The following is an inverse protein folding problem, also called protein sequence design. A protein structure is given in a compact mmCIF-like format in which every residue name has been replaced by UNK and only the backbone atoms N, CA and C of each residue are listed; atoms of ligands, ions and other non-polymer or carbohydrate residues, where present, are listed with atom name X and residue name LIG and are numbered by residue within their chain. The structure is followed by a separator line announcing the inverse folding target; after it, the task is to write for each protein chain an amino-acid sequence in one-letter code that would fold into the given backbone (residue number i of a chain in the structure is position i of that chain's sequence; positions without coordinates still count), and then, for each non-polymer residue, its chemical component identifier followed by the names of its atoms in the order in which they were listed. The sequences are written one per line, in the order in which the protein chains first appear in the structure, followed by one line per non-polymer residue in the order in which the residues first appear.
data_IF_261175805197
#
_entry.id   IF_261175805197
#
_cell.length_a   1.000
_cell.length_b   1.000
_cell.length_c   1.000
_cell.angle_alpha   90.00
_cell.angle_beta   90.00
_cell.angle_gamma   90.00
#
_symmetry.space_group_name_H-M   'P 1'
#
loop_
_entity.id
_entity.type
_entity.pdbx_description
1 polymer ?
#
# COMPACT_ATOMS: atom_id res chain seq x y z
N UNK A 1 -35.41 -6.97 -38.10
CA UNK A 1 -34.12 -7.72 -37.18
C UNK A 1 -33.09 -6.67 -37.00
N UNK A 2 -33.66 -5.62 -36.71
CA UNK A 2 -32.14 -4.27 -36.23
C UNK A 2 -32.24 -4.08 -34.77
N UNK A 3 -33.44 -4.65 -34.48
CA UNK A 3 -33.30 -4.22 -32.33
C UNK A 3 -32.54 -5.25 -31.77
N UNK A 4 -32.33 -6.47 -32.15
CA UNK A 4 -31.53 -7.81 -31.95
C UNK A 4 -30.19 -7.46 -32.16
N UNK A 5 -29.67 -6.71 -33.29
CA UNK A 5 -28.80 -6.64 -33.62
C UNK A 5 -27.60 -5.59 -32.58
N UNK A 6 -28.52 -4.46 -32.37
CA UNK A 6 -28.57 -3.39 -31.21
C UNK A 6 -27.79 -4.16 -30.03
N UNK A 7 -29.00 -4.37 -29.35
CA UNK A 7 -28.25 -5.30 -28.23
C UNK A 7 -27.23 -5.82 -28.14
N UNK A 8 -26.98 -7.24 -29.06
CA UNK A 8 -26.03 -7.94 -28.89
C UNK A 8 -24.74 -7.17 -28.89
N UNK A 9 -24.44 -5.44 -29.77
CA UNK A 9 -23.22 -4.79 -29.76
C UNK A 9 -23.29 -4.17 -28.27
N UNK A 10 -24.07 -3.39 -27.75
CA UNK A 10 -24.29 -3.23 -26.36
C UNK A 10 -23.86 -3.80 -25.39
N UNK A 11 -24.11 -5.69 -25.21
CA UNK A 11 -23.35 -6.15 -24.43
C UNK A 11 -21.97 -6.46 -24.71
N UNK A 12 -21.34 -6.60 -25.53
CA UNK A 12 -19.90 -7.08 -26.28
C UNK A 12 -19.36 -5.58 -25.61
N UNK A 13 -19.47 -4.50 -25.88
CA UNK A 13 -19.15 -3.58 -25.52
C UNK A 13 -18.66 -3.27 -24.10
N UNK A 14 -19.97 -3.67 -23.60
CA UNK A 14 -19.99 -3.54 -21.91
C UNK A 14 -18.80 -4.88 -21.21
N UNK A 15 -18.70 -6.03 -21.90
CA UNK A 15 -18.01 -7.37 -21.36
C UNK A 15 -16.48 -6.71 -21.97
N UNK A 16 -16.27 -5.99 -22.85
CA UNK A 16 -15.23 -5.20 -23.03
C UNK A 16 -14.02 -4.03 -22.37
N UNK A 17 -15.39 -3.50 -21.83
CA UNK A 17 -14.90 -2.42 -20.64
C UNK A 17 -14.12 -3.04 -19.48
N UNK A 18 -14.80 -4.23 -18.73
CA UNK A 18 -14.66 -4.64 -17.87
C UNK A 18 -13.43 -5.40 -18.03
N UNK A 19 -12.89 -5.80 -19.04
CA UNK A 19 -11.04 -5.97 -19.29
C UNK A 19 -10.24 -5.25 -19.20
N UNK A 20 -10.40 -4.44 -19.36
CA UNK A 20 -9.26 -3.14 -19.20
C UNK A 20 -8.54 -2.83 -17.60
N UNK A 21 -8.60 -4.26 -17.00
CA UNK A 21 -7.52 -4.16 -16.30
C UNK A 21 -5.57 -3.62 -17.04
N UNK A 22 -5.34 -2.58 -16.30
CA UNK A 22 -4.34 -2.24 -16.70
C UNK A 22 -3.11 -3.11 -15.97
N UNK A 23 -2.33 -3.68 -17.26
CA UNK A 23 -1.90 -4.76 -17.06
C UNK A 23 -0.24 -4.63 -16.03
N UNK A 24 0.03 -4.97 -15.28
CA UNK A 24 1.02 -4.70 -13.80
C UNK A 24 2.27 -3.74 -14.62
N UNK A 25 2.81 -2.94 -13.81
CA UNK A 25 3.75 -2.34 -14.33
C UNK A 25 4.91 -3.50 -13.71
N UNK A 26 6.08 -3.72 -14.71
CA UNK A 26 7.07 -4.47 -14.37
C UNK A 26 8.16 -3.40 -14.14
N UNK A 27 8.86 -3.70 -13.25
CA UNK A 27 10.33 -3.36 -12.87
C UNK A 27 11.55 -4.05 -12.71
N UNK A 28 12.81 -3.72 -13.15
CA UNK A 28 13.89 -4.72 -13.24
C UNK A 28 13.89 -5.51 -11.82
N UNK A 29 14.24 -6.60 -11.91
CA UNK A 29 14.59 -7.61 -10.51
C UNK A 29 15.88 -6.77 -10.04
N UNK A 30 16.06 -7.42 -9.00
CA UNK A 30 17.35 -6.71 -8.16
C UNK A 30 18.65 -8.21 -8.65
N UNK A 31 19.75 -7.58 -9.04
CA UNK A 31 20.83 -8.63 -9.02
C UNK A 31 21.42 -9.05 -7.86
N UNK A 32 20.80 -10.47 -7.01
CA UNK A 32 21.60 -10.99 -5.96
C UNK A 32 20.62 -11.46 -5.19
N UNK A 33 20.66 -12.18 -4.09
CA UNK A 33 19.70 -12.62 -3.44
C UNK A 33 18.80 -11.70 -2.66
N UNK A 34 17.39 -11.92 -2.73
CA UNK A 34 16.55 -11.13 -2.10
C UNK A 34 16.60 -11.66 -0.22
N UNK A 35 16.10 -10.98 0.04
CA UNK A 35 15.83 -11.03 1.80
C UNK A 35 14.65 -11.91 1.94
N UNK A 36 14.55 -13.00 2.89
CA UNK A 36 12.99 -13.54 2.58
C UNK A 36 12.01 -12.72 3.84
N UNK A 37 12.75 -11.47 4.69
CA UNK A 37 11.72 -10.81 5.16
C UNK A 37 11.59 -9.03 5.04
N UNK A 38 10.60 -8.66 5.76
CA UNK A 38 10.63 -7.44 5.14
C UNK A 38 11.12 -6.63 7.00
N UNK A 39 11.16 -5.18 6.71
CA UNK A 39 11.50 -4.55 7.78
C UNK A 39 10.70 -3.27 7.51
N UNK A 40 9.61 -2.41 7.96
CA UNK A 40 9.12 -1.22 8.24
C UNK A 40 10.48 -0.38 9.52
N UNK A 41 10.95 1.04 9.21
CA UNK A 41 11.41 1.56 9.38
C UNK A 41 11.08 3.22 9.63
N UNK A 42 10.19 3.80 10.56
CA UNK A 42 9.22 4.81 10.80
C UNK A 42 10.65 6.21 10.28
N UNK A 43 10.98 6.99 9.99
CA UNK A 43 11.26 8.41 9.87
C UNK A 43 10.57 8.92 10.22
N UNK A 44 10.60 10.95 10.80
CA UNK A 44 10.07 11.78 11.51
C UNK A 44 8.83 11.75 10.33
N UNK A 45 8.81 12.20 9.68
CA UNK A 45 7.28 12.50 8.54
C UNK A 45 6.81 11.23 7.88
N UNK A 46 7.66 10.14 8.00
CA UNK A 46 7.13 9.24 6.90
C UNK A 46 8.00 8.01 7.04
N UNK A 47 7.83 6.65 6.49
CA UNK A 47 8.18 5.26 6.31
C UNK A 47 8.99 4.60 5.39
N UNK A 48 10.31 4.07 5.75
CA UNK A 48 10.70 3.22 4.76
C UNK A 48 10.45 1.13 4.84
N UNK A 49 9.99 1.10 3.50
CA UNK A 49 9.40 -0.22 3.73
C UNK A 49 10.39 -1.32 2.84
N UNK A 50 11.31 -2.25 3.32
CA UNK A 50 11.88 -3.25 2.91
C UNK A 50 11.06 -4.06 2.76
N UNK A 51 10.75 -4.66 1.70
CA UNK A 51 10.58 -6.27 1.62
C UNK A 51 10.88 -6.85 0.09
N UNK A 52 11.76 -8.10 0.42
CA UNK A 52 11.91 -8.99 -0.68
C UNK A 52 12.66 -8.44 -2.44
N UNK A 53 13.43 -7.63 -1.88
CA UNK A 53 13.84 -6.79 -2.95
C UNK A 53 13.00 -5.06 -2.99
N UNK A 54 12.18 -5.09 -2.38
CA UNK A 54 11.26 -3.59 -2.71
C UNK A 54 11.81 -2.83 -1.04
N UNK A 55 12.49 -2.07 -2.34
CA UNK A 55 12.61 -0.16 -1.51
C UNK A 55 11.42 1.10 -2.07
N UNK A 56 10.20 0.66 -0.36
CA UNK A 56 9.69 1.97 -0.55
C UNK A 56 9.69 2.85 -0.01
N UNK A 57 8.92 4.20 -0.62
CA UNK A 57 9.35 5.80 0.50
C UNK A 57 7.76 5.83 0.82
N UNK A 58 7.89 6.23 2.10
CA UNK A 58 5.97 7.09 2.31
C UNK A 58 6.18 8.07 3.00
N UNK A 59 5.41 9.14 2.75
CA UNK A 59 5.39 10.24 2.91
C UNK A 59 6.81 11.10 3.12
N UNK A 60 7.44 10.99 2.25
CA UNK A 60 9.09 11.91 2.01
C UNK A 60 10.02 11.31 3.29
N UNK A 61 9.76 10.00 3.81
CA UNK A 61 10.97 9.42 4.00
C UNK A 61 12.09 9.04 3.13
N UNK A 62 13.77 9.75 3.65
CA UNK A 62 14.53 9.80 2.92
C UNK A 62 15.56 8.75 2.76
N UNK A 63 16.25 8.01 2.49
CA UNK A 63 16.72 7.18 1.62
C UNK A 63 18.07 7.23 0.97
N UNK A 64 19.10 6.76 1.54
CA UNK A 64 20.30 6.32 1.18
C UNK A 64 20.15 5.96 -0.49
N UNK A 65 19.64 4.91 -0.75
CA UNK A 65 18.99 4.17 -1.78
C UNK A 65 18.09 5.25 -2.55
N UNK A 66 18.50 4.66 -4.00
CA UNK A 66 17.07 4.98 -4.90
C UNK A 66 15.56 4.21 -4.40
N UNK A 67 14.69 4.52 -3.99
CA UNK A 67 13.72 4.00 -3.79
C UNK A 67 12.47 2.96 -5.40
N UNK A 68 12.29 2.01 -5.22
CA UNK A 68 11.40 1.57 -6.35
C UNK A 68 9.84 2.80 -6.34
N UNK A 69 9.65 2.83 -5.72
CA UNK A 69 8.27 2.98 -4.98
C UNK A 69 8.35 4.63 -3.91
N UNK A 70 7.79 5.38 -4.50
CA UNK A 70 7.53 6.51 -3.26
C UNK A 70 6.19 6.60 -3.42
N UNK A 71 5.08 6.93 -1.94
CA UNK A 71 3.86 6.90 -1.86
C UNK A 71 4.03 8.44 -1.11
N UNK A 72 2.63 9.22 -1.72
CA UNK A 72 2.49 10.32 -1.23
C UNK A 72 0.78 10.35 -0.59
N UNK A 73 0.53 10.18 0.67
CA UNK A 73 -0.78 9.95 1.57
C UNK A 73 -0.71 11.03 2.00
N UNK A 74 -0.21 11.76 2.69
CA UNK A 74 -0.23 12.78 3.63
C UNK A 74 -0.87 14.23 2.60
N UNK A 75 -1.54 14.86 3.19
CA UNK A 75 -2.63 15.75 2.29
C UNK A 75 -3.25 15.54 1.25
N UNK A 76 -3.12 14.28 0.63
CA UNK A 76 -3.66 14.04 -0.66
C UNK A 76 -5.30 13.95 -0.41
N UNK A 77 -6.43 14.79 -0.64
CA UNK A 77 -7.77 14.29 -1.27
C UNK A 77 -8.13 14.05 -1.80
N UNK A 78 -9.28 12.92 -1.92
CA UNK A 78 -9.30 11.69 -3.08
C UNK A 78 -8.73 10.59 -3.93
N UNK A 79 -7.38 11.35 -3.76
CA UNK A 79 -6.52 10.46 -4.63
C UNK A 79 -5.01 10.42 -3.69
N UNK A 80 -4.17 9.15 -3.40
CA UNK A 80 -3.01 9.69 -2.87
C UNK A 80 -2.06 9.18 -4.80
N UNK A 81 -0.82 9.62 -4.58
CA UNK A 81 0.32 9.98 -5.39
C UNK A 81 0.97 8.84 -5.24
N UNK A 82 1.36 8.17 -6.78
CA UNK A 82 2.46 7.30 -6.70
C UNK A 82 3.52 7.92 -7.67
N UNK A 83 4.86 7.66 -7.21
CA UNK A 83 5.95 8.04 -7.76
C UNK A 83 6.95 6.73 -8.33
N UNK A 84 7.47 6.25 -9.28
CA UNK A 84 7.85 5.25 -9.67
C UNK A 84 9.06 5.78 -10.68
N UNK A 85 10.20 5.92 -10.61
CA UNK A 85 11.26 6.14 -11.14
C UNK A 85 10.86 8.18 -11.89
N UNK A 86 10.33 8.38 -12.57
CA UNK A 86 10.26 9.35 -13.03
C UNK A 86 8.83 9.88 -13.74
N UNK A 87 8.11 8.79 -13.27
CA UNK A 87 6.32 8.81 -13.87
C UNK A 87 6.05 8.90 -12.13
N UNK A 88 5.01 9.93 -12.36
CA UNK A 88 4.16 10.37 -11.61
C UNK A 88 2.58 9.70 -11.64
N UNK A 89 1.79 8.80 -11.15
CA UNK A 89 0.39 8.73 -10.91
C UNK A 89 -0.41 9.17 -9.99
N UNK A 90 -1.60 9.61 -10.10
CA UNK A 90 -2.87 9.22 -9.26
C UNK A 90 -3.37 8.07 -8.88
N UNK A 91 -3.68 7.81 -7.74
CA UNK A 91 -4.46 6.53 -7.37
C UNK A 91 -5.73 7.05 -6.38
N UNK A 92 -7.10 7.37 -7.56
CA UNK A 92 -8.20 7.41 -7.08
C UNK A 92 -8.69 6.80 -6.23
N UNK A 93 -9.51 6.98 -5.42
CA UNK A 93 -10.54 6.45 -4.32
C UNK A 93 -10.67 5.20 -5.11
N UNK A 94 -10.88 3.57 -4.56
CA UNK A 94 -11.63 2.44 -4.59
C UNK A 94 -10.70 1.89 -6.17
N UNK A 95 -9.38 2.78 -6.29
CA UNK A 95 -8.57 1.88 -7.53
C UNK A 95 -7.43 1.45 -7.04
N UNK A 96 -6.74 0.33 -7.79
CA UNK A 96 -5.73 -0.61 -7.16
C UNK A 96 -4.55 -0.17 -8.40
N UNK A 97 -3.47 -0.24 -8.11
CA UNK A 97 -2.50 -0.43 -8.92
C UNK A 97 -1.41 -1.64 -8.47
N UNK A 98 -1.12 -2.28 -9.55
CA UNK A 98 -0.21 -3.99 -9.37
C UNK A 98 1.10 -3.61 -9.79
N UNK A 99 2.30 -3.91 -9.22
CA UNK A 99 3.41 -3.91 -9.25
C UNK A 99 4.68 -5.14 -9.46
N UNK A 100 5.26 -5.53 -10.20
CA UNK A 100 6.01 -6.60 -10.21
C UNK A 100 7.40 -6.36 -10.29
N UNK A 101 7.90 -7.10 -9.46
CA UNK A 101 9.36 -6.72 -9.12
C UNK A 101 10.07 -8.26 -9.38
N UNK A 102 10.63 -8.98 -10.38
CA UNK A 102 11.17 -10.00 -10.63
C UNK A 102 10.18 -11.23 -10.29
N UNK A 103 9.88 -11.56 -8.72
CA UNK A 103 8.90 -12.84 -8.53
C UNK A 103 7.86 -12.62 -7.75
N UNK A 104 8.16 -11.31 -7.09
CA UNK A 104 7.51 -10.45 -6.28
C UNK A 104 6.45 -9.83 -6.77
N UNK A 105 5.19 -9.60 -6.06
CA UNK A 105 4.01 -8.99 -6.60
C UNK A 105 3.80 -8.05 -5.40
N UNK A 106 3.32 -6.47 -5.52
CA UNK A 106 2.59 -5.53 -5.40
C UNK A 106 1.49 -4.59 -5.35
N UNK A 107 0.53 -5.00 -4.49
CA UNK A 107 -0.74 -4.49 -5.18
C UNK A 107 -0.92 -3.42 -4.35
N UNK A 108 -1.16 -2.16 -4.62
CA UNK A 108 -1.60 -0.80 -3.98
C UNK A 108 -2.88 -0.34 -3.88
N UNK A 109 -4.29 -0.56 -2.91
CA UNK A 109 -5.04 -0.16 -3.36
C UNK A 109 -5.90 1.23 -2.53
N UNK A 110 -6.33 2.23 -3.12
CA UNK A 110 -6.59 3.72 -2.60
C UNK A 110 -8.16 2.94 -1.89
N UNK A 111 -8.37 2.86 -0.65
CA UNK A 111 -9.63 2.84 0.52
C UNK A 111 -10.10 3.99 0.83
N UNK A 112 -11.54 4.54 0.91
CA UNK A 112 -12.21 5.23 1.84
C UNK A 112 -11.10 5.12 3.06
N UNK A 113 -10.85 6.86 3.30
CA UNK A 113 -10.19 6.93 4.90
C UNK A 113 -11.14 7.75 5.72
N UNK A 114 -10.52 8.78 6.48
CA UNK A 114 -11.15 9.86 7.40
C UNK A 114 -11.49 11.10 6.55
N UNK A 115 -12.40 11.63 6.15
CA UNK A 115 -12.56 13.08 5.94
C UNK A 115 -12.21 12.73 4.50
N UNK A 116 -12.55 11.93 3.70
CA UNK A 116 -12.39 12.00 2.19
C UNK A 116 -11.09 11.50 1.38
N UNK A 117 -10.06 11.43 2.79
CA UNK A 117 -8.37 11.07 3.01
C UNK A 117 -8.45 9.84 2.56
N UNK A 118 -7.59 9.47 1.44
CA UNK A 118 -7.39 7.85 1.11
C UNK A 118 -6.70 6.96 2.16
N UNK A 119 -6.82 5.59 2.25
CA UNK A 119 -6.20 5.01 2.92
C UNK A 119 -5.34 3.95 2.24
N UNK A 120 -4.14 3.99 2.14
CA UNK A 120 -3.30 2.99 1.38
C UNK A 120 -3.21 1.32 1.61
N UNK A 121 -3.84 0.54 0.96
CA UNK A 121 -3.21 -0.87 1.52
C UNK A 121 -2.70 -1.07 0.39
N UNK A 122 -1.54 -1.46 1.25
CA UNK A 122 -0.04 -2.33 0.39
C UNK A 122 -0.08 -3.67 0.61
N UNK A 123 -0.69 -4.65 -0.45
CA UNK A 123 -0.86 -6.14 -0.11
C UNK A 123 0.53 -7.46 -0.85
N UNK A 124 1.10 -7.38 -0.20
CA UNK A 124 2.38 -8.16 -0.87
C UNK A 124 2.09 -9.46 -0.55
N UNK A 125 1.52 -9.70 -1.71
CA UNK A 125 0.55 -11.46 -1.87
C UNK A 125 1.28 -12.39 -1.80
N UNK A 126 2.79 -12.79 -1.88
CA UNK A 126 3.60 -13.41 -2.02
C UNK A 126 4.10 -13.72 -0.61
N UNK A 127 3.75 -12.80 0.59
CA UNK A 127 4.09 -12.64 2.27
C UNK A 127 2.81 -13.00 2.58
N UNK A 128 2.36 -12.99 1.79
CA UNK A 128 0.88 -12.52 2.52
C UNK A 128 0.35 -11.41 3.87
N UNK A 129 1.21 -10.38 3.10
CA UNK A 129 1.36 -9.29 4.21
C UNK A 129 0.61 -7.91 3.83
N UNK A 130 -0.08 -7.49 4.80
CA UNK A 130 -0.64 -6.40 4.29
C UNK A 130 -0.57 -5.38 5.26
N UNK A 131 0.03 -3.85 4.72
CA UNK A 131 0.23 -2.76 5.69
C UNK A 131 -0.46 -1.80 5.22
N UNK A 132 -1.59 -1.06 5.92
CA UNK A 132 -2.44 -0.30 5.64
C UNK A 132 -1.67 1.17 6.13
N UNK A 133 -1.83 2.45 5.56
CA UNK A 133 -1.31 3.77 5.52
C UNK A 133 -2.68 4.70 5.23
N UNK A 134 -3.07 4.66 6.48
CA UNK A 134 -4.29 5.71 6.25
C UNK A 134 -3.41 7.35 6.07
N UNK A 135 -3.97 8.56 5.40
CA UNK A 135 -3.71 9.53 4.98
C UNK A 135 -3.57 10.43 5.93
N UNK A 136 -4.93 10.25 6.86
CA UNK A 136 -5.34 11.12 7.99
C UNK A 136 -5.21 10.41 9.18
N UNK A 137 -4.66 11.48 10.65
CA UNK A 137 -4.58 11.06 11.42
C UNK A 137 -5.81 10.01 12.04
N UNK A 138 -5.54 9.22 12.91
CA UNK A 138 -6.32 8.53 13.39
C UNK A 138 -6.38 8.77 14.91
N UNK A 139 -7.26 8.87 15.85
CA UNK A 139 -6.95 8.99 17.34
C UNK A 139 -7.07 7.96 18.19
N UNK A 140 -6.32 7.71 19.03
CA UNK A 140 -5.89 6.56 19.60
C UNK A 140 -6.83 5.97 20.03
N UNK A 141 -8.00 6.19 20.99
CA UNK A 141 -9.43 5.74 20.71
C UNK A 141 -9.93 4.16 19.76
N UNK A 142 -9.86 5.34 18.28
CA UNK A 142 -10.36 4.31 17.60
C UNK A 142 -8.95 3.43 17.20
N UNK A 143 -7.97 2.78 17.83
CA UNK A 143 -6.64 1.77 17.38
C UNK A 143 -7.50 0.55 17.27
N UNK A 144 -8.55 0.22 18.29
CA UNK A 144 -8.83 -0.84 18.10
C UNK A 144 -9.79 -1.52 17.23
N UNK A 145 -10.76 -0.27 17.06
CA UNK A 145 -11.16 -0.68 15.62
C UNK A 145 -10.65 -1.09 13.93
N UNK A 146 -9.42 -0.42 14.03
CA UNK A 146 -8.82 -0.42 12.84
C UNK A 146 -8.80 -1.85 12.04
N UNK A 147 -8.32 -3.08 12.95
CA UNK A 147 -8.23 -4.15 12.90
C UNK A 147 -9.83 -4.74 12.17
N UNK A 148 -10.94 -3.81 12.57
CA UNK A 148 -12.17 -4.08 11.88
C UNK A 148 -12.52 -3.62 10.93
N UNK A 149 -11.97 -2.16 10.42
CA UNK A 149 -12.05 -1.46 9.46
C UNK A 149 -10.93 -1.91 8.05
N UNK A 150 -10.36 -2.39 8.06
CA UNK A 150 -9.37 -2.95 7.42
C UNK A 150 -8.76 -4.72 7.45
N UNK A 151 -10.00 -5.16 7.78
CA UNK A 151 -9.70 -6.56 7.45
C UNK A 151 -8.74 -7.13 6.84
N UNK A 152 -8.02 -8.07 7.81
CA UNK A 152 -6.64 -8.85 7.02
C UNK A 152 -5.14 -7.99 6.91
N UNK A 153 -5.03 -6.84 7.10
CA UNK A 153 -4.29 -6.09 7.44
C UNK A 153 -3.19 -6.43 9.05
N UNK A 154 -2.10 -6.54 8.61
CA UNK A 154 -1.12 -7.33 9.36
C UNK A 154 -0.62 -5.84 10.56
N UNK A 155 -0.15 -4.94 9.44
CA UNK A 155 0.50 -3.53 10.44
C UNK A 155 -0.36 -2.17 9.71
N UNK A 156 -0.60 -1.36 10.52
CA UNK A 156 -0.94 -0.08 10.26
C UNK A 156 0.35 1.14 10.11
N UNK A 157 0.41 1.52 9.31
CA UNK A 157 1.43 3.17 9.79
C UNK A 157 0.62 4.40 9.95
N UNK A 158 0.30 4.40 11.37
CA UNK A 158 -0.43 5.89 11.41
C UNK A 158 0.35 6.77 11.36
N UNK A 159 -0.72 8.15 11.06
CA UNK A 159 0.29 9.46 11.08
C UNK A 159 -0.38 9.91 13.05
N UNK A 160 0.57 10.57 13.80
CA UNK A 160 0.31 10.97 14.78
C UNK A 160 1.22 11.90 15.09
N UNK A 161 0.89 13.05 15.47
CA UNK A 161 1.85 14.50 15.63
C UNK A 161 2.54 14.67 14.54
N UNK A 162 1.81 14.40 13.56
CA UNK A 162 3.22 14.66 12.14
C UNK A 162 4.40 13.78 12.31
N UNK A 163 4.36 12.59 12.67
CA UNK A 163 4.88 10.88 12.58
C UNK A 163 4.43 10.10 11.99
N UNK A 164 4.86 9.16 11.22
CA UNK A 164 4.43 7.90 11.34
C UNK A 164 4.77 6.88 12.08
N UNK A 165 3.97 6.37 13.03
CA UNK A 165 4.09 5.34 14.29
C UNK A 165 3.57 4.21 13.82
N UNK A 166 3.99 2.91 14.45
CA UNK A 166 3.48 1.11 13.72
C UNK A 166 2.74 0.77 14.79
N UNK A 167 1.83 0.04 13.95
CA UNK A 167 0.79 -0.50 14.94
C UNK A 167 0.17 -1.69 14.16
N UNK A 168 0.77 -2.74 15.18
CA UNK A 168 0.72 -3.98 14.42
C UNK A 168 -0.99 -4.55 14.79
N UNK A 169 -1.67 -4.61 13.74
CA UNK A 169 -3.00 -5.63 14.17
C UNK A 169 -3.30 -6.99 14.36
N UNK A 170 -2.18 -7.71 13.70
CA UNK A 170 -2.78 -8.96 14.03
C UNK A 170 -2.45 -9.81 15.53
N UNK A 171 -2.18 -9.08 16.62
CA UNK A 171 -1.25 -9.32 17.99
C UNK A 171 -3.03 -9.44 18.43
N UNK A 172 -4.01 -8.38 18.32
CA UNK A 172 -4.78 -8.20 19.61
C UNK A 172 -4.20 -6.82 20.73
N UNK A 173 -2.63 -6.98 20.76
CA UNK A 173 -1.80 -5.66 21.49
C UNK A 173 -1.58 -4.61 20.66
N UNK A 174 -1.95 -3.38 20.62
CA UNK A 174 -1.31 -2.29 20.37
C UNK A 174 -0.45 -1.97 20.85
N UNK A 175 1.06 -2.07 20.57
CA UNK A 175 2.22 -2.00 20.38
C UNK A 175 2.59 -0.40 19.89
N UNK A 176 2.63 0.46 20.16
CA UNK A 176 3.49 1.76 19.35
C UNK A 176 4.89 1.40 19.49
N UNK A 177 5.18 1.65 18.29
CA UNK A 177 6.40 1.53 17.83
C UNK A 177 7.13 2.82 17.37
N UNK A 178 7.99 3.49 17.72
CA UNK A 178 8.82 4.45 16.85
C UNK A 178 8.84 5.87 17.62
N UNK A 179 8.53 6.24 19.25
CA UNK A 179 8.13 7.13 19.70
C UNK A 179 9.96 7.81 20.11
N UNK A 180 10.88 7.21 19.85
CA UNK A 180 12.30 7.16 20.17
C UNK A 180 13.47 7.17 19.51
N UNK A 181 13.26 6.11 18.69
CA UNK A 181 14.18 5.67 17.22
C UNK A 181 13.64 4.84 16.40
N UNK A 182 14.27 5.21 15.53
CA UNK A 182 14.20 4.75 14.26
C UNK A 182 14.47 3.37 14.19
N UNK A 183 13.37 2.13 15.13
CA UNK A 183 13.85 0.57 15.37
C UNK A 183 12.98 0.27 14.35
N UNK A 184 13.92 -0.95 13.17
CA UNK A 184 13.20 -1.18 12.34
C UNK A 184 12.15 -2.31 12.52
N UNK A 185 10.64 -2.39 12.43
CA UNK A 185 10.04 -3.52 12.70
C UNK A 185 10.06 -4.55 11.27
N UNK A 186 10.40 -5.76 11.81
CA UNK A 186 10.64 -6.63 11.21
C UNK A 186 9.34 -7.75 10.83
N UNK A 187 9.23 -7.85 9.83
CA UNK A 187 7.95 -8.83 9.58
C UNK A 187 8.74 -9.87 8.74
N UNK A 188 8.76 -11.42 8.93
CA UNK A 188 9.28 -12.24 8.46
C UNK A 188 7.87 -13.48 8.31
N UNK A 189 6.62 -13.52 8.69
CA UNK A 189 6.21 -14.79 8.65
C UNK A 189 5.25 -14.81 7.05
N UNK A 190 5.44 -15.45 6.29
CA UNK A 190 4.28 -16.26 5.78
C UNK A 190 3.18 -16.84 6.47
N UNK A 191 2.25 -16.24 6.63
CA UNK A 191 0.96 -17.36 7.13
C UNK A 191 0.60 -18.19 5.96
N UNK A 192 1.10 -19.51 6.56
CA UNK A 192 0.19 -20.76 5.70
C UNK A 192 -1.16 -20.48 6.26
N UNK A 193 -2.04 -20.33 5.43
CA UNK A 193 -3.44 -20.21 5.64
C UNK A 193 -4.08 -21.78 5.03
#
# INVERSE_FOLDING_TARGET
MGKAVMAALAVLAWWACLAAQAAPLRLPADKGPVAQGGSVTAAAQGALIRYRGWLLAVDGAVSDERPDLVLTSANARHAAQLRIGATQRSLPLWSAFELVKGSTRLRITALPGSEDMPALLLDFGDADYRIVIPAAPIERQAYPSLAQRFPGADLALLLQDGRRVMLPLGSGRAQVFGEEQAVPYHFAKVRKR
#
